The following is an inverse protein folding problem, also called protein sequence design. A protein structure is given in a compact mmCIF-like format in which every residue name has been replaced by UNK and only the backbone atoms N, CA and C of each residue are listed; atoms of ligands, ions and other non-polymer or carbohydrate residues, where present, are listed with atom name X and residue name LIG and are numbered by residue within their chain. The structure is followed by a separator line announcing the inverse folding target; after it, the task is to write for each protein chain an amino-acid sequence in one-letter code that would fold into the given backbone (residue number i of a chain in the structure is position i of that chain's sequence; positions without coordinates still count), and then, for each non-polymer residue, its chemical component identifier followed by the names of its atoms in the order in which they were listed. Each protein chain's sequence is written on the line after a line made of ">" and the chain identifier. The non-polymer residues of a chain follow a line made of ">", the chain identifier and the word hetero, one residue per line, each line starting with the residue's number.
data_IF_409973032778
#
_entry.id   IF_409973032778
#
_cell.length_a   1.000
_cell.length_b   1.000
_cell.length_c   1.000
_cell.angle_alpha   90.00
_cell.angle_beta   90.00
_cell.angle_gamma   90.00
#
_symmetry.space_group_name_H-M   'P 1'
#
loop_
_entity.id
_entity.type
_entity.pdbx_description
1 polymer ?
#
# COMPACT_ATOMS: atom_id res chain seq x y z
N UNK A 1 -8.32 4.62 -22.12
CA UNK A 1 -7.98 4.71 -20.82
C UNK A 1 -7.22 4.01 -20.46
N UNK A 2 -5.88 3.99 -19.46
CA UNK A 2 -5.10 3.65 -19.04
C UNK A 2 -5.27 2.54 -17.65
N UNK A 3 -5.06 1.67 -18.16
CA UNK A 3 -5.42 0.37 -16.90
C UNK A 3 -5.08 0.74 -15.52
N UNK A 4 -5.99 0.19 -14.53
CA UNK A 4 -5.85 0.85 -13.13
C UNK A 4 -5.10 -0.51 -12.68
N UNK A 5 -4.12 0.10 -11.05
CA UNK A 5 -3.44 -0.92 -11.00
C UNK A 5 -4.29 -1.46 -9.36
N UNK A 6 -4.15 -2.72 -9.15
CA UNK A 6 -5.12 -3.31 -7.80
C UNK A 6 -3.71 -3.32 -7.00
N UNK A 7 -3.79 -3.13 -5.86
CA UNK A 7 -2.12 -3.24 -5.01
C UNK A 7 -2.92 -3.17 -3.57
N UNK A 8 -2.40 -4.22 -2.63
CA UNK A 8 -2.74 -4.42 -1.22
C UNK A 8 -1.71 -3.87 -0.23
N UNK A 9 -2.79 -3.57 0.50
CA UNK A 9 -1.60 -2.61 1.73
C UNK A 9 -2.17 -3.71 3.22
N UNK A 10 -1.11 -4.66 3.15
CA UNK A 10 -1.31 -5.85 4.49
C UNK A 10 -1.04 -4.95 5.33
N UNK A 11 -2.35 -4.72 6.28
CA UNK A 11 -1.78 -4.45 7.40
C UNK A 11 -2.31 -5.81 8.46
N UNK A 12 -1.06 -6.45 8.72
CA UNK A 12 -1.11 -8.09 9.65
C UNK A 12 -2.09 -8.15 10.84
N UNK A 13 -3.45 -7.43 11.02
CA UNK A 13 -4.11 -7.14 12.38
C UNK A 13 -4.94 -8.26 12.76
N UNK A 14 -4.20 -9.50 13.63
CA UNK A 14 -4.27 -10.58 14.42
C UNK A 14 -4.53 -10.59 16.03
N UNK A 15 -5.78 -11.00 16.06
CA UNK A 15 -6.25 -11.12 17.75
C UNK A 15 -5.23 -11.69 18.61
N UNK A 16 -4.59 -10.91 19.84
CA UNK A 16 -2.95 -11.19 20.31
C UNK A 16 -3.80 -12.61 21.11
N UNK A 17 -4.98 -13.46 21.11
CA UNK A 17 -5.09 -14.70 21.45
C UNK A 17 -5.34 -15.96 20.35
N UNK A 18 -4.78 -16.01 18.62
CA UNK A 18 -4.59 -16.52 18.06
C UNK A 18 -2.99 -17.13 17.57
N UNK A 19 -3.50 -17.63 17.73
CA UNK A 19 -1.93 -18.65 16.97
C UNK A 19 -0.75 -18.03 15.99
N UNK A 20 0.15 -17.02 16.21
CA UNK A 20 0.97 -16.13 16.06
C UNK A 20 1.65 -16.84 14.52
N UNK A 21 1.87 -18.30 14.47
CA UNK A 21 2.99 -18.89 13.97
C UNK A 21 1.65 -19.39 12.47
N UNK A 22 0.47 -19.52 13.00
CA UNK A 22 -0.81 -19.97 11.99
C UNK A 22 -1.23 -18.52 10.90
N UNK A 23 -0.97 -17.52 11.71
CA UNK A 23 -1.51 -16.28 11.53
C UNK A 23 -0.80 -15.56 10.17
N UNK A 24 0.60 -15.51 10.39
CA UNK A 24 1.52 -15.71 9.58
C UNK A 24 1.65 -16.36 8.11
N UNK A 25 1.62 -17.31 8.21
CA UNK A 25 0.92 -18.70 6.97
C UNK A 25 0.14 -18.00 6.59
N UNK A 26 -0.86 -17.80 6.82
CA UNK A 26 -2.06 -17.53 6.18
C UNK A 26 -1.83 -15.96 5.76
N UNK A 27 -1.03 -15.32 5.86
CA UNK A 27 -0.73 -14.02 5.28
C UNK A 27 -0.26 -14.24 4.14
N UNK A 28 0.71 -15.56 3.60
CA UNK A 28 1.81 -15.94 2.80
C UNK A 28 0.41 -16.41 1.95
N UNK A 29 -0.19 -17.09 2.61
CA UNK A 29 -1.10 -18.20 1.72
C UNK A 29 -2.22 -16.76 0.93
N UNK A 30 -2.25 -15.91 1.84
CA UNK A 30 -3.25 -14.63 0.90
C UNK A 30 -2.45 -14.05 0.04
N UNK A 31 -1.03 -14.24 0.20
CA UNK A 31 0.13 -13.40 -1.07
C UNK A 31 0.00 -13.99 -1.93
N UNK A 32 -0.50 -15.94 -2.07
CA UNK A 32 -0.13 -16.53 -2.95
C UNK A 32 -1.16 -16.12 -3.45
N UNK A 33 -2.43 -16.75 -3.03
CA UNK A 33 -3.80 -16.38 -3.50
C UNK A 33 -4.30 -14.83 -4.49
N UNK A 34 -3.57 -13.70 -3.99
CA UNK A 34 -3.30 -12.46 -5.04
C UNK A 34 -2.94 -12.49 -6.02
N UNK A 35 -1.50 -13.56 -5.95
CA UNK A 35 -0.34 -13.56 -7.22
C UNK A 35 -1.41 -14.43 -8.21
N UNK A 36 -2.32 -15.19 -8.30
CA UNK A 36 -3.18 -16.30 -8.54
C UNK A 36 -4.16 -14.96 -9.43
N UNK A 37 -4.76 -14.47 -8.80
CA UNK A 37 -5.83 -13.67 -8.65
C UNK A 37 -5.39 -12.46 -9.72
N UNK A 38 -3.88 -12.08 -10.07
CA UNK A 38 -3.44 -11.06 -11.24
C UNK A 38 -3.15 -9.57 -9.79
N UNK A 39 -3.63 -9.99 -8.64
CA UNK A 39 -3.07 -8.29 -8.14
C UNK A 39 -1.60 -7.98 -8.35
N UNK A 40 -1.38 -6.28 -8.74
CA UNK A 40 -0.39 -5.86 -9.14
C UNK A 40 0.72 -5.59 -8.22
N UNK A 41 0.48 -5.64 -6.75
CA UNK A 41 1.82 -5.90 -5.72
C UNK A 41 0.33 -5.38 -4.31
N UNK A 42 1.97 -6.15 -3.51
CA UNK A 42 1.56 -5.68 -2.18
C UNK A 42 2.43 -4.76 -1.35
N UNK A 43 1.68 -4.55 -0.22
CA UNK A 43 2.78 -3.67 0.27
C UNK A 43 2.69 -3.83 1.65
N UNK A 44 3.49 -4.55 2.64
CA UNK A 44 3.30 -4.98 3.71
C UNK A 44 3.94 -3.90 4.94
N UNK A 45 3.13 -3.74 5.88
CA UNK A 45 3.31 -3.26 6.96
C UNK A 45 4.21 -3.09 7.83
N UNK A 46 5.12 -2.20 8.95
CA UNK A 46 5.95 -3.04 9.75
C UNK A 46 5.74 -2.24 11.06
N UNK A 47 5.15 -3.12 12.01
CA UNK A 47 5.18 -2.54 13.45
C UNK A 47 5.99 -3.44 14.56
N UNK A 48 6.13 -2.93 15.63
CA UNK A 48 6.84 -3.94 16.47
C UNK A 48 6.32 -3.62 18.05
N UNK A 49 5.33 -3.35 17.97
CA UNK A 49 4.34 -3.81 19.42
C UNK A 49 3.73 -4.06 19.69
N UNK A 50 1.95 -3.49 19.96
CA UNK A 50 1.69 -3.41 20.04
C UNK A 50 0.07 -5.06 20.22
N UNK A 51 1.29 -5.93 19.85
CA UNK A 51 0.93 -7.40 19.87
C UNK A 51 -0.35 -8.01 18.90
N UNK A 52 -0.73 -6.66 17.95
CA UNK A 52 -1.89 -7.42 17.02
C UNK A 52 -1.02 -6.71 15.79
N UNK A 53 -0.18 -6.52 15.28
CA UNK A 53 0.18 -6.35 13.99
C UNK A 53 1.96 -6.95 14.18
N UNK A 54 1.88 -8.22 14.26
CA UNK A 54 3.24 -8.75 14.39
C UNK A 54 4.51 -8.98 12.84
N UNK A 55 4.13 -8.08 11.99
CA UNK A 55 5.67 -8.37 11.00
C UNK A 55 5.98 -7.06 11.25
N UNK A 56 7.22 -7.33 12.02
CA UNK A 56 8.40 -6.08 12.70
C UNK A 56 9.71 -6.24 11.54
N UNK A 57 9.45 -6.82 10.56
CA UNK A 57 10.49 -6.85 9.61
C UNK A 57 10.12 -7.41 7.87
N UNK A 58 9.11 -6.35 7.24
CA UNK A 58 9.01 -6.44 5.72
C UNK A 58 10.11 -6.95 5.09
N UNK A 59 11.35 -6.80 5.25
CA UNK A 59 12.22 -7.51 4.03
C UNK A 59 12.34 -8.63 4.27
N UNK A 60 11.72 -9.87 5.94
CA UNK A 60 12.21 -10.74 6.03
C UNK A 60 11.28 -11.69 5.59
N UNK A 61 10.11 -11.14 5.84
CA UNK A 61 8.63 -11.50 5.29
C UNK A 61 8.56 -11.43 3.38
N UNK A 62 9.09 -10.57 3.07
CA UNK A 62 9.22 -10.30 1.55
C UNK A 62 9.75 -11.53 1.05
N UNK A 63 11.22 -11.63 1.62
CA UNK A 63 12.02 -12.91 1.47
C UNK A 63 11.04 -14.23 1.12
N UNK A 64 10.04 -14.30 2.22
CA UNK A 64 9.65 -15.67 2.34
C UNK A 64 8.35 -15.51 1.32
N UNK A 65 7.89 -14.58 1.20
CA UNK A 65 6.57 -14.50 0.10
C UNK A 65 7.42 -14.13 -1.35
N UNK A 66 8.55 -14.02 -1.42
CA UNK A 66 8.90 -13.59 -2.87
C UNK A 66 8.89 -15.51 -3.17
N UNK A 67 9.48 -16.31 -2.55
CA UNK A 67 10.14 -17.66 -3.24
C UNK A 67 8.39 -18.52 -3.36
N UNK A 68 7.14 -18.24 -2.61
CA UNK A 68 5.78 -18.54 -3.27
C UNK A 68 5.19 -17.78 -4.07
N UNK A 69 5.67 -16.86 -4.57
CA UNK A 69 4.81 -16.32 -5.87
C UNK A 69 5.45 -15.90 -7.06
N UNK A 70 4.92 -15.69 -8.27
CA UNK A 70 5.64 -15.37 -9.29
C UNK A 70 5.85 -14.40 -9.99
N UNK A 71 4.79 -13.36 -10.16
CA UNK A 71 3.90 -12.32 -10.44
C UNK A 71 3.91 -11.02 -9.97
N UNK A 72 3.58 -11.25 -8.66
CA UNK A 72 3.19 -9.87 -7.79
C UNK A 72 4.75 -8.77 -7.03
N UNK A 73 4.20 -7.67 -7.40
CA UNK A 73 5.12 -7.36 -6.76
C UNK A 73 5.10 -7.54 -5.34
N UNK A 74 6.27 -7.01 -4.49
CA UNK A 74 6.27 -7.07 -3.28
C UNK A 74 7.16 -6.11 -2.77
N UNK A 75 6.35 -5.43 -1.98
CA UNK A 75 6.67 -4.30 -0.91
C UNK A 75 6.56 -3.97 0.43
N UNK A 76 7.61 -3.14 1.30
CA UNK A 76 7.19 -2.62 2.13
C UNK A 76 6.31 -1.27 2.13
N UNK A 77 5.17 -1.44 3.29
CA UNK A 77 4.45 -0.74 2.97
C UNK A 77 4.10 0.06 4.88
N UNK A 78 5.21 0.71 5.24
CA UNK A 78 6.75 1.39 5.00
C UNK A 78 7.62 0.61 5.86
N UNK A 79 8.65 0.54 4.87
CA UNK A 79 9.86 0.79 6.18
C UNK A 79 9.62 2.36 7.06
N UNK A 80 9.65 2.42 8.52
CA UNK A 80 10.30 3.37 8.79
C UNK A 80 11.57 3.97 9.31
N UNK A 81 12.55 4.97 8.13
CA UNK A 81 13.37 5.12 8.04
C UNK A 81 13.87 5.97 9.58
N UNK A 82 12.68 6.20 10.14
CA UNK A 82 13.74 6.99 11.36
C UNK A 82 14.11 6.20 12.15
N UNK A 83 13.59 4.44 12.55
CA UNK A 83 14.46 3.83 13.07
C UNK A 83 15.54 3.05 12.56
N UNK A 84 15.75 3.02 11.23
CA UNK A 84 16.70 2.49 10.56
C UNK A 84 17.65 2.27 9.71
N UNK A 85 18.80 2.11 9.59
CA UNK A 85 20.15 2.47 9.25
C UNK A 85 19.99 2.66 7.70
N UNK A 86 20.36 4.14 7.09
CA UNK A 86 20.13 3.81 5.33
C UNK A 86 20.82 2.64 4.49
N UNK A 87 22.05 2.48 4.56
CA UNK A 87 22.66 1.74 4.24
C UNK A 87 22.11 -0.17 4.37
N UNK A 88 21.66 -0.53 5.41
CA UNK A 88 21.41 -1.79 5.34
C UNK A 88 20.24 -1.40 4.77
N UNK A 89 18.63 -0.45 4.77
CA UNK A 89 17.42 -0.52 3.74
C UNK A 89 18.06 -0.81 2.55
N UNK A 90 19.01 -0.09 1.86
CA UNK A 90 19.26 0.08 0.68
C UNK A 90 20.18 -1.36 0.22
N UNK A 91 20.63 -1.83 0.92
CA UNK A 91 21.08 -3.26 0.80
C UNK A 91 20.57 -4.88 0.84
N UNK A 92 19.30 -4.52 2.06
CA UNK A 92 18.30 -5.31 1.90
C UNK A 92 17.61 -5.00 0.68
N UNK A 93 16.95 -4.43 0.08
CA UNK A 93 16.33 -4.08 -0.88
C UNK A 93 16.47 -4.06 -2.56
N UNK A 94 18.02 -4.16 -2.37
CA UNK A 94 18.64 -4.41 -3.66
C UNK A 94 18.84 -6.12 -3.34
N UNK A 95 19.15 -6.87 -2.55
CA UNK A 95 19.15 -7.93 -2.30
C UNK A 95 17.67 -8.41 -2.90
N UNK A 96 16.95 -8.13 -2.23
CA UNK A 96 15.29 -8.33 -2.38
C UNK A 96 14.96 -8.45 -3.90
N UNK A 97 15.37 -7.08 -4.71
CA UNK A 97 15.17 -6.98 -6.34
C UNK A 97 15.81 -8.42 -7.06
N UNK A 98 17.15 -8.66 -6.43
CA UNK A 98 17.38 -9.71 -7.11
C UNK A 98 17.21 -10.97 -7.19
N UNK A 99 16.71 -11.21 -5.36
CA UNK A 99 15.92 -12.56 -5.21
C UNK A 99 14.11 -12.37 -6.53
N UNK A 100 13.74 -11.62 -6.11
CA UNK A 100 12.45 -11.39 -6.81
C UNK A 100 12.70 -10.75 -8.19
N UNK A 101 13.83 -10.74 -8.90
CA UNK A 101 13.49 -10.51 -10.69
C UNK A 101 13.15 -9.66 -10.35
N UNK A 102 13.17 -8.31 -10.14
CA UNK A 102 12.72 -7.10 -10.42
C UNK A 102 11.29 -6.75 -9.62
N UNK A 103 10.76 -7.57 -8.76
CA UNK A 103 9.09 -7.89 -8.30
C UNK A 103 9.02 -6.45 -6.69
N UNK A 104 10.79 -6.50 -6.50
CA UNK A 104 10.45 -5.79 -5.19
C UNK A 104 10.42 -4.40 -5.27
N UNK A 105 9.75 -3.55 -3.87
CA UNK A 105 9.37 -2.61 -4.08
C UNK A 105 9.88 -1.78 -2.59
N UNK A 106 10.27 -0.54 -2.72
CA UNK A 106 10.81 -0.12 -1.14
C UNK A 106 9.88 1.10 -1.03
N UNK A 107 8.71 0.64 0.07
CA UNK A 107 7.99 1.95 0.41
C UNK A 107 8.61 2.19 2.06
N UNK A 108 8.57 3.70 2.14
CA UNK A 108 9.52 4.36 3.24
C UNK A 108 8.45 5.41 3.82
N UNK A 109 9.07 5.75 5.16
CA UNK A 109 8.13 6.91 5.64
C UNK A 109 8.86 7.30 7.05
N UNK A 110 8.38 8.40 7.70
CA UNK A 110 8.94 8.55 8.69
C UNK A 110 8.49 7.53 10.52
N UNK A 111 7.53 6.06 10.07
CA UNK A 111 6.87 5.70 11.17
C UNK A 111 5.66 6.38 11.82
N UNK A 112 5.86 6.12 13.06
CA UNK A 112 4.62 6.71 14.16
C UNK A 112 3.70 6.82 14.13
N UNK A 113 3.08 5.89 13.46
CA UNK A 113 1.50 5.84 13.38
C UNK A 113 0.83 4.93 14.77
N UNK A 114 1.88 4.50 15.11
CA UNK A 114 1.74 4.20 16.80
C UNK A 114 3.01 4.55 17.77
N UNK A 115 1.91 5.26 18.43
CA UNK A 115 2.50 5.61 19.65
C UNK A 115 3.44 4.84 20.54
N UNK A 116 3.33 3.71 20.70
CA UNK A 116 4.00 2.35 21.38
C UNK A 116 5.04 2.18 20.77
N UNK A 117 5.73 2.43 19.49
CA UNK A 117 6.54 2.12 18.54
C UNK A 117 7.37 3.32 18.86
N UNK A 118 6.79 4.15 18.99
CA UNK A 118 8.07 6.15 18.93
C UNK A 118 8.15 6.11 20.54
N UNK A 119 7.70 5.50 21.27
CA UNK A 119 7.88 5.09 22.93
C UNK A 119 8.79 4.30 22.86
N UNK A 120 9.01 2.91 22.19
CA UNK A 120 9.88 1.74 22.37
C UNK A 120 11.41 2.28 21.84
N UNK A 121 11.31 3.00 20.81
CA UNK A 121 12.45 3.45 19.81
C UNK A 121 13.22 4.86 20.40
N UNK A 122 12.47 5.26 21.64
CA UNK A 122 12.59 6.60 22.65
C UNK A 122 12.88 7.75 21.51
N UNK A 123 11.76 7.54 20.86
CA UNK A 123 11.65 9.16 19.29
C UNK A 123 10.49 9.82 19.67
N UNK A 124 10.92 11.05 19.47
CA UNK A 124 9.81 11.78 19.74
C UNK A 124 8.76 12.58 17.78
N UNK A 125 8.61 13.01 17.87
CA UNK A 125 7.56 12.97 16.34
C UNK A 125 8.93 13.90 15.51
N UNK A 126 9.33 15.25 16.26
CA UNK A 126 10.46 15.97 15.49
C UNK A 126 11.90 15.56 14.94
N UNK A 127 11.97 14.75 15.93
CA UNK A 127 13.12 13.88 15.73
C UNK A 127 12.76 12.71 14.92
N UNK A 128 11.70 12.04 14.67
CA UNK A 128 11.11 11.15 13.63
C UNK A 128 11.36 11.63 12.14
N UNK A 129 10.66 13.11 12.00
CA UNK A 129 10.93 13.52 10.63
C UNK A 129 11.96 14.02 10.23
N UNK A 130 12.80 14.49 11.18
CA UNK A 130 14.53 15.07 10.94
C UNK A 130 14.82 13.79 10.44
N UNK A 131 15.46 12.36 11.48
CA UNK A 131 15.68 11.56 11.20
C UNK A 131 15.53 10.93 9.70
N UNK A 132 13.66 10.31 9.31
CA UNK A 132 13.63 10.23 8.31
C UNK A 132 13.63 10.92 7.12
N UNK A 133 14.12 12.11 7.35
CA UNK A 133 14.60 13.02 5.71
C UNK A 133 16.18 12.99 5.88
N UNK A 134 16.77 12.62 6.49
CA UNK A 134 18.17 12.89 6.74
C UNK A 134 18.63 11.34 6.19
N UNK A 135 17.71 10.54 6.52
CA UNK A 135 18.50 8.88 6.10
C UNK A 135 17.51 8.84 4.69
N UNK A 136 16.63 9.49 4.40
CA UNK A 136 16.05 9.14 3.09
C UNK A 136 16.83 9.64 2.34
N UNK A 137 17.60 11.06 2.35
CA UNK A 137 18.47 11.73 1.80
C UNK A 137 19.53 10.71 1.39
N UNK A 138 20.49 9.99 2.07
CA UNK A 138 21.34 9.82 2.55
C UNK A 138 20.84 8.12 1.13
N UNK A 139 20.25 7.22 1.64
CA UNK A 139 19.65 5.97 1.06
C UNK A 139 19.40 6.48 -0.35
N UNK A 140 18.52 7.29 -0.72
CA UNK A 140 18.67 7.95 -2.44
C UNK A 140 20.12 7.78 -2.79
N UNK A 141 20.90 8.81 -2.52
CA UNK A 141 22.30 9.00 -3.08
C UNK A 141 22.85 7.21 -2.98
N UNK A 142 22.64 6.55 -2.17
CA UNK A 142 23.26 5.41 -2.41
C UNK A 142 22.81 4.74 -4.04
N UNK A 143 21.73 5.16 -4.48
CA UNK A 143 20.96 4.23 -5.70
C UNK A 143 21.93 5.08 -6.96
N UNK A 144 22.39 6.43 -6.43
CA UNK A 144 22.16 7.42 -7.87
C UNK A 144 23.94 7.72 -7.59
N UNK A 145 24.40 7.03 -7.03
CA UNK A 145 25.89 7.29 -6.98
C UNK A 145 26.12 6.06 -7.31
N UNK A 146 28.03 5.69 -7.96
CA UNK A 146 29.09 4.36 -8.07
C UNK A 146 29.79 4.51 -7.30
N UNK A 147 30.40 5.86 -6.46
CA UNK A 147 31.42 6.62 -6.34
C UNK A 147 31.05 6.58 -4.62
N UNK A 148 32.02 5.89 -3.78
CA UNK A 148 32.30 5.95 -2.61
C UNK A 148 31.70 7.11 -1.95
N UNK A 149 30.76 7.05 -0.85
CA UNK A 149 30.81 8.53 -0.44
C UNK A 149 30.54 8.59 1.10
N UNK A 150 30.86 9.35 2.06
CA UNK A 150 30.68 9.82 3.39
C UNK A 150 29.82 10.27 3.80
N UNK A 151 28.88 10.25 4.78
CA UNK A 151 27.86 11.02 5.38
C UNK A 151 27.67 10.75 6.95
N UNK A 152 27.05 11.81 7.68
CA UNK A 152 26.86 11.39 9.02
C UNK A 152 25.66 12.25 9.18
N UNK A 153 24.73 12.15 10.52
CA UNK A 153 23.95 12.23 10.57
C UNK A 153 22.95 12.25 11.77
N UNK A 154 22.22 12.27 12.45
CA UNK A 154 21.18 11.83 13.46
C UNK A 154 21.19 10.60 13.48
N UNK A 155 22.24 9.84 14.83
CA UNK A 155 21.69 8.31 14.83
C UNK A 155 22.83 7.74 14.04
N UNK A 156 23.32 7.77 12.60
CA UNK A 156 24.12 6.94 11.66
C UNK A 156 25.03 7.78 11.30
N UNK A 157 26.20 6.88 10.71
CA UNK A 157 27.32 7.22 10.25
C UNK A 157 27.17 6.11 8.71
N UNK A 158 28.02 6.55 7.75
CA UNK A 158 28.49 5.65 6.61
C UNK A 158 29.87 5.92 6.26
N UNK A 159 31.15 5.53 6.20
CA UNK A 159 32.06 5.82 5.72
C UNK A 159 32.36 5.02 4.67
N UNK A 160 33.24 5.30 3.04
CA UNK A 160 33.35 5.16 1.99
C UNK A 160 31.80 4.15 1.38
N UNK A 161 31.05 4.74 1.75
CA UNK A 161 29.36 3.50 1.74
C UNK A 161 29.48 3.89 0.21
N UNK A 162 29.23 2.27 -0.28
CA UNK A 162 28.65 1.86 -2.03
C UNK A 162 28.15 0.85 -1.98
N UNK A 163 26.81 0.74 -3.04
CA UNK A 163 26.51 -0.43 -2.95
C UNK A 163 27.43 -1.31 -3.58
N UNK A 164 27.37 -2.61 -3.12
CA UNK A 164 28.49 -3.90 -3.34
C UNK A 164 27.51 -4.26 -4.59
N UNK A 165 26.03 -4.46 -4.15
CA UNK A 165 25.00 -4.99 -5.07
C UNK A 165 24.54 -4.21 -6.49
N UNK A 166 24.28 -3.77 -7.53
CA UNK A 166 23.31 -3.01 -7.98
C UNK A 166 22.30 -3.22 -8.26
N UNK A 167 21.25 -2.26 -8.31
CA UNK A 167 19.58 -2.98 -8.37
C UNK A 167 19.72 -3.76 -9.71
N UNK A 168 19.02 -4.97 -9.07
CA UNK A 168 18.83 -5.48 -10.71
C UNK A 168 17.39 -5.06 -11.46
N UNK A 169 17.04 -4.37 -11.40
CA UNK A 169 15.70 -3.07 -11.86
C UNK A 169 16.73 -1.99 -12.13
N UNK A 170 16.39 -1.25 -13.91
CA UNK A 170 17.55 0.14 -13.91
C UNK A 170 16.15 1.04 -13.76
N UNK A 171 16.72 2.32 -13.52
CA UNK A 171 17.85 2.55 -12.60
C UNK A 171 17.60 1.91 -10.98
N UNK A 172 16.55 1.67 -11.03
CA UNK A 172 16.50 0.96 -9.13
C UNK A 172 15.25 0.43 -9.33
N UNK A 173 14.64 -0.61 -8.25
CA UNK A 173 13.52 -0.84 -7.80
C UNK A 173 12.71 0.75 -7.73
N UNK A 174 11.44 0.26 -7.68
CA UNK A 174 10.09 1.36 -7.86
C UNK A 174 10.31 1.81 -5.90
N UNK A 175 10.65 2.71 -5.66
CA UNK A 175 10.41 3.81 -4.42
C UNK A 175 9.54 4.32 -3.77
N UNK A 176 8.31 3.94 -3.45
CA UNK A 176 7.56 4.64 -3.07
C UNK A 176 7.46 5.69 -1.51
N UNK A 177 6.81 6.74 -1.36
CA UNK A 177 6.73 7.48 -0.13
C UNK A 177 4.99 7.61 0.19
N UNK A 178 4.77 6.91 1.98
CA UNK A 178 3.45 7.15 2.91
C UNK A 178 3.43 8.68 2.45
N UNK A 179 2.96 9.19 2.03
CA UNK A 179 2.33 10.56 2.84
C UNK A 179 1.35 11.05 2.81
N UNK A 180 0.84 11.81 3.51
CA UNK A 180 -0.69 12.69 3.43
C UNK A 180 0.00 14.20 2.48
N UNK A 181 0.21 15.06 4.03
CA UNK A 181 0.55 16.31 2.78
C UNK A 181 2.17 16.95 3.28
N UNK A 182 2.40 16.10 3.87
CA UNK A 182 4.29 16.95 4.29
C UNK A 182 4.47 17.35 3.08
N UNK A 183 4.77 18.35 3.46
CA UNK A 183 5.55 19.07 1.66
C UNK A 183 7.02 18.70 1.63
N UNK A 184 7.86 18.28 2.87
CA UNK A 184 9.35 17.75 2.55
C UNK A 184 8.95 16.48 1.49
N UNK A 185 8.01 15.40 1.62
CA UNK A 185 7.74 14.29 1.43
C UNK A 185 7.11 14.48 -0.29
N UNK A 186 6.55 14.90 0.20
CA UNK A 186 5.85 15.69 -1.59
C UNK A 186 6.69 16.42 -2.35
N UNK A 187 7.73 16.71 -1.90
CA UNK A 187 8.78 17.20 -2.53
C UNK A 187 10.31 16.56 -3.22
N UNK A 188 10.30 15.27 -2.48
CA UNK A 188 11.15 14.28 -2.63
C UNK A 188 10.73 13.53 -3.76
N UNK A 189 9.33 12.93 -3.47
CA UNK A 189 8.21 12.21 -4.37
C UNK A 189 8.49 12.64 -6.19
N UNK A 190 8.25 14.29 -6.17
CA UNK A 190 8.73 14.98 -7.26
C UNK A 190 10.41 14.73 -8.00
N UNK A 191 10.93 14.93 -6.90
CA UNK A 191 12.42 15.77 -7.38
C UNK A 191 13.08 14.03 -7.41
N UNK A 192 12.40 13.36 -7.01
CA UNK A 192 13.23 11.59 -6.97
C UNK A 192 12.41 10.65 -8.44
N UNK A 193 11.23 11.42 -8.75
CA UNK A 193 10.29 10.48 -9.57
C UNK A 193 9.48 9.40 -8.78
N UNK A 194 9.42 9.12 -7.54
CA UNK A 194 8.81 8.23 -6.64
C UNK A 194 7.62 7.94 -7.09
N UNK A 195 7.24 6.99 -6.28
CA UNK A 195 5.61 6.65 -6.34
C UNK A 195 4.89 7.55 -5.11
N UNK A 196 4.09 7.64 -5.16
CA UNK A 196 3.00 8.39 -4.30
C UNK A 196 1.92 7.09 -3.81
N UNK A 197 2.09 6.81 -2.32
CA UNK A 197 1.12 5.88 -1.60
C UNK A 197 0.49 7.10 -0.81
N UNK A 198 -0.78 7.51 -1.71
CA UNK A 198 -1.28 8.68 -1.13
C UNK A 198 -2.40 8.56 -0.18
N UNK A 199 -2.45 8.93 1.12
CA UNK A 199 -3.86 8.78 2.42
C UNK A 199 -5.37 9.07 1.22
N UNK A 200 -5.95 8.89 2.29
CA UNK A 200 -7.84 8.86 1.89
C UNK A 200 -8.41 10.14 1.88
N UNK A 201 -7.45 11.04 1.57
CA UNK A 201 -8.02 12.44 1.51
C UNK A 201 -7.87 13.36 0.32
N UNK A 202 -9.34 12.69 -0.81
CA UNK A 202 -9.19 12.96 -2.12
C UNK A 202 -9.34 14.39 -2.07
N UNK A 203 -9.92 15.61 -1.21
CA UNK A 203 -10.27 16.59 -1.32
C UNK A 203 -8.95 17.65 -1.49
N UNK A 204 -7.86 16.85 -0.77
CA UNK A 204 -6.53 17.53 -0.56
C UNK A 204 -5.61 17.27 -1.61
N UNK A 205 -5.94 16.14 -2.34
CA UNK A 205 -4.75 15.56 -3.65
C UNK A 205 -4.81 16.32 -4.31
N UNK A 206 -5.22 17.61 -5.21
CA UNK A 206 -5.22 18.16 -6.22
C UNK A 206 -3.75 19.27 -5.78
N UNK A 207 -4.29 20.42 -4.31
CA UNK A 207 -3.17 20.50 -3.73
C UNK A 207 -1.67 20.32 -3.73
N UNK A 208 -1.80 19.04 -2.86
CA UNK A 208 -0.59 17.86 -2.55
C UNK A 208 0.20 17.65 -4.34
N UNK A 209 -0.95 17.27 -4.97
CA UNK A 209 -0.36 16.87 -6.44
C UNK A 209 0.40 18.06 -6.99
N UNK A 210 0.14 19.36 -7.19
CA UNK A 210 0.55 21.05 -7.30
C UNK A 210 2.26 20.31 -6.91
N UNK A 211 2.12 20.18 -5.45
CA UNK A 211 3.58 20.21 -4.58
C UNK A 211 4.52 19.19 -5.40
N UNK A 212 4.30 18.30 -5.82
CA UNK A 212 4.90 17.02 -6.21
C UNK A 212 5.11 17.39 -7.91
N UNK A 213 4.54 17.89 -8.72
CA UNK A 213 4.37 18.77 -10.06
C UNK A 213 5.14 19.68 -9.90
N UNK A 214 5.24 20.62 -9.25
CA UNK A 214 6.38 21.52 -9.14
C UNK A 214 7.80 21.11 -8.76
N UNK A 215 7.70 20.40 -7.87
CA UNK A 215 9.15 19.82 -7.38
C UNK A 215 9.56 18.83 -8.44
N UNK A 216 8.95 18.41 -9.17
CA UNK A 216 9.46 17.67 -10.63
C UNK A 216 9.88 18.52 -11.53
N UNK A 217 9.14 19.30 -11.94
CA UNK A 217 9.76 20.49 -12.76
C UNK A 217 10.99 20.60 -12.53
N UNK A 218 11.22 21.52 -11.01
CA UNK A 218 12.39 22.06 -10.43
C UNK A 218 13.37 21.40 -11.13
N UNK A 219 13.64 20.06 -11.32
CA UNK A 219 14.90 18.95 -11.85
C UNK A 219 14.76 18.24 -13.00
N UNK A 220 13.56 19.54 -13.90
CA UNK A 220 13.48 18.74 -15.79
C UNK A 220 12.84 17.59 -15.27
N UNK A 221 12.15 17.06 -14.64
CA UNK A 221 11.46 16.05 -14.51
C UNK A 221 9.55 15.95 -14.63
N UNK A 222 8.95 15.26 -15.00
CA UNK A 222 7.57 15.43 -15.45
C UNK A 222 6.80 13.93 -14.47
N UNK A 223 6.23 14.64 -13.93
CA UNK A 223 5.05 13.53 -12.71
C UNK A 223 3.70 13.00 -13.39
N UNK A 224 3.68 12.06 -13.16
CA UNK A 224 2.37 11.26 -13.68
C UNK A 224 1.39 10.79 -12.47
N UNK A 225 0.09 11.63 -12.60
CA UNK A 225 -0.67 11.11 -11.56
C UNK A 225 -0.82 9.44 -11.59
N UNK A 226 -0.72 8.82 -12.50
CA UNK A 226 -0.90 7.17 -12.58
C UNK A 226 0.16 6.75 -11.88
N UNK A 227 1.39 7.20 -11.25
CA UNK A 227 2.54 6.73 -10.72
C UNK A 227 1.86 6.81 -9.18
N UNK A 228 1.03 7.52 -8.97
CA UNK A 228 0.38 7.56 -7.72
C UNK A 228 -0.74 6.36 -7.34
N UNK A 229 -0.89 5.29 -5.92
CA UNK A 229 -2.03 4.88 -5.43
C UNK A 229 -2.68 5.43 -4.12
N UNK A 230 -3.99 5.28 -4.42
CA UNK A 230 -4.86 5.59 -3.67
C UNK A 230 -4.77 4.98 -2.38
N UNK A 231 -4.78 5.06 -0.81
CA UNK A 231 -5.49 4.05 0.17
C UNK A 231 -7.19 3.98 0.13
N UNK A 232 -7.74 3.15 0.26
CA UNK A 232 -8.86 2.72 0.17
C UNK A 232 -9.18 1.84 0.90
N UNK A 233 -10.48 1.71 1.98
CA UNK A 233 -10.75 0.39 2.28
C UNK A 233 -12.11 -0.24 1.41
N UNK A 234 -11.74 -1.25 1.78
CA UNK A 234 -12.55 -2.40 0.82
C UNK A 234 -13.34 -3.46 1.09
N UNK A 235 -14.36 -3.84 1.56
CA UNK A 235 -15.08 -5.11 1.34
C UNK A 235 -16.05 -5.33 0.41
N UNK A 236 -16.13 -6.43 -0.39
CA UNK A 236 -17.23 -7.01 -1.94
C UNK A 236 -17.66 -7.92 -1.63
N UNK A 237 -18.89 -7.71 -0.89
CA UNK A 237 -19.61 -8.98 -1.46
C UNK A 237 -20.90 -8.86 -2.44
N UNK A 238 -21.57 -10.49 -2.32
CA UNK A 238 -22.91 -10.39 -3.59
C UNK A 238 -23.37 -9.34 -3.78
N UNK A 239 -24.21 -8.80 -2.46
CA UNK A 239 -24.80 -7.55 -2.03
C UNK A 239 -24.42 -6.99 -1.45
N UNK A 240 -24.37 -5.46 -1.11
CA UNK A 240 -24.16 -4.74 0.05
C UNK A 240 -24.98 -5.02 1.46
N UNK A 241 -25.98 -5.55 1.44
CA UNK A 241 -26.74 -5.83 2.79
C UNK A 241 -25.73 -7.09 3.19
N UNK A 242 -25.42 -7.93 2.65
CA UNK A 242 -24.37 -8.60 2.82
C UNK A 242 -23.17 -8.61 2.87
N UNK A 243 -22.62 -7.25 2.18
CA UNK A 243 -20.95 -6.73 2.52
C UNK A 243 -20.98 -6.58 3.97
N UNK A 244 -21.65 -5.26 4.46
CA UNK A 244 -21.96 -4.77 5.75
C UNK A 244 -22.22 -5.61 6.82
N UNK A 245 -22.97 -6.81 6.17
CA UNK A 245 -23.24 -7.61 7.77
C UNK A 245 -22.06 -8.73 7.68
N UNK A 246 -21.37 -8.99 6.60
CA UNK A 246 -20.05 -9.67 7.02
C UNK A 246 -19.35 -8.81 8.15
N UNK A 247 -19.18 -7.78 7.83
CA UNK A 247 -18.09 -6.85 8.51
C UNK A 247 -18.28 -6.04 9.33
N UNK A 248 -19.52 -6.36 9.98
CA UNK A 248 -20.43 -5.73 11.19
C UNK A 248 -19.16 -5.86 12.56
N UNK A 249 -18.35 -7.17 12.68
CA UNK A 249 -18.15 -7.34 14.25
C UNK A 249 -16.68 -6.86 13.82
N UNK A 250 -16.43 -7.31 12.71
CA UNK A 250 -14.68 -7.02 12.45
C UNK A 250 -14.27 -5.46 12.34
N UNK A 251 -15.39 -4.97 11.92
CA UNK A 251 -14.87 -2.99 11.59
C UNK A 251 -15.02 -2.81 13.51
N UNK A 252 -15.65 -3.32 14.02
CA UNK A 252 -15.89 -2.71 15.51
C UNK A 252 -14.91 -3.39 16.39
N UNK A 253 -14.48 -4.58 15.91
CA UNK A 253 -13.39 -5.11 16.44
C UNK A 253 -12.24 -4.01 16.48
N UNK A 254 -11.64 -3.81 15.23
CA UNK A 254 -10.63 -3.40 15.03
C UNK A 254 -10.41 -1.63 15.28
N UNK A 255 -11.59 -1.12 15.58
CA UNK A 255 -11.72 0.25 16.24
C UNK A 255 -11.78 0.04 17.79
N UNK A 256 -12.58 -0.36 18.50
CA UNK A 256 -12.90 -0.32 19.68
C UNK A 256 -11.89 -1.17 20.69
N UNK A 257 -11.56 -2.44 19.85
CA UNK A 257 -10.16 -3.27 20.89
C UNK A 257 -9.01 -2.80 20.31
N UNK A 258 -8.62 -2.32 19.24
CA UNK A 258 -7.61 -2.13 18.66
C UNK A 258 -6.75 -0.81 18.56
N UNK A 259 -7.74 -0.11 17.79
CA UNK A 259 -6.97 0.88 17.29
C UNK A 259 -7.23 1.86 18.11
N UNK A 260 -8.48 2.12 18.93
CA UNK A 260 -8.68 2.69 20.20
C UNK A 260 -7.91 2.91 21.36
N UNK A 261 -7.73 1.58 21.93
CA UNK A 261 -7.26 1.15 23.26
C UNK A 261 -5.32 1.96 23.01
N UNK A 262 -4.73 1.45 22.28
CA UNK A 262 -3.55 1.56 21.85
C UNK A 262 -3.54 3.63 21.54
N UNK A 263 -4.55 4.11 21.31
CA UNK A 263 -4.26 5.30 21.15
C UNK A 263 -3.70 5.85 19.50
N UNK A 264 -4.17 5.11 18.54
CA UNK A 264 -4.06 4.92 17.31
C UNK A 264 -4.96 6.05 16.21
N UNK A 265 -6.60 6.09 17.13
CA UNK A 265 -7.14 6.71 17.05
C UNK A 265 -8.46 7.08 17.93
N UNK A 266 -9.00 7.97 18.08
CA UNK A 266 -9.48 8.24 19.12
C UNK A 266 -10.94 7.51 19.14
N UNK A 267 -11.06 7.26 20.45
CA UNK A 267 -12.09 6.77 20.88
C UNK A 267 -13.63 7.05 20.34
N UNK A 268 -14.39 6.29 19.94
CA UNK A 268 -15.93 6.96 18.87
C UNK A 268 -16.76 7.37 19.89
N UNK A 269 -17.31 8.59 19.69
CA UNK A 269 -18.43 8.58 20.83
C UNK A 269 -19.91 8.06 20.41
N UNK A 270 -19.81 6.91 20.17
CA UNK A 270 -20.86 6.01 19.27
C UNK A 270 -20.78 4.42 20.16
N UNK A 271 -22.11 3.93 19.82
CA UNK A 271 -22.34 2.24 20.01
C UNK A 271 -21.49 1.63 19.08
N UNK A 272 -20.97 0.77 19.65
CA UNK A 272 -19.80 0.03 19.24
C UNK A 272 -21.08 -1.26 17.35
N UNK A 273 -22.44 -1.30 17.40
CA UNK A 273 -23.29 -1.65 16.95
C UNK A 273 -23.46 -1.16 15.68
N UNK A 274 -23.17 0.43 15.57
CA UNK A 274 -23.59 1.63 14.84
C UNK A 274 -22.04 1.86 14.31
N UNK A 275 -21.15 1.33 14.55
CA UNK A 275 -19.93 1.58 13.83
C UNK A 275 -19.98 1.29 12.52
N UNK A 276 -19.76 0.39 12.26
CA UNK A 276 -20.17 -0.33 10.55
C UNK A 276 -20.83 0.84 9.65
N UNK A 277 -22.08 1.43 10.00
CA UNK A 277 -22.94 2.19 9.18
C UNK A 277 -22.17 3.23 9.19
N UNK A 278 -21.61 4.25 10.09
CA UNK A 278 -20.76 5.11 10.25
C UNK A 278 -19.28 4.69 9.16
N UNK A 279 -18.82 3.72 9.45
CA UNK A 279 -17.63 3.60 8.71
C UNK A 279 -17.99 3.29 7.18
N UNK A 280 -18.94 2.45 7.06
CA UNK A 280 -19.40 2.54 5.69
C UNK A 280 -19.45 3.80 4.76
N UNK A 281 -20.36 4.67 5.26
CA UNK A 281 -21.13 5.81 4.93
C UNK A 281 -19.19 7.20 4.94
N UNK A 282 -17.94 6.51 4.81
CA UNK A 282 -16.83 7.33 4.81
C UNK A 282 -16.58 7.56 3.54
N UNK A 283 -16.10 8.45 2.99
CA UNK A 283 -15.75 8.68 1.25
C UNK A 283 -14.45 8.18 0.88
N UNK A 284 -13.83 7.23 1.91
CA UNK A 284 -12.79 6.11 1.33
C UNK A 284 -12.91 4.89 1.57
N UNK A 285 -14.10 4.54 1.98
CA UNK A 285 -14.78 3.11 2.23
C UNK A 285 -15.52 2.42 1.42
N UNK A 286 -15.48 1.56 0.72
CA UNK A 286 -16.12 0.46 0.33
C UNK A 286 -16.65 -0.46 0.38
N UNK A 287 -17.76 -0.65 1.17
CA UNK A 287 -18.75 -1.69 1.52
C UNK A 287 -19.77 -2.06 1.49
N UNK A 288 -19.76 -2.73 -0.15
CA UNK A 288 -20.79 -2.94 -1.14
C UNK A 288 -20.86 -4.42 -2.08
N UNK A 289 -21.32 -4.53 -3.09
CA UNK A 289 -21.23 -5.23 -4.48
C UNK A 289 -20.33 -4.65 -4.96
N UNK A 290 -20.36 -5.67 -6.69
CA UNK A 290 -19.14 -5.73 -7.10
C UNK A 290 -18.92 -4.47 -7.93
N UNK A 291 -20.61 -4.07 -8.34
CA UNK A 291 -21.02 -2.84 -8.95
C UNK A 291 -20.48 -1.37 -7.87
N UNK A 292 -21.19 -1.33 -6.74
CA UNK A 292 -20.46 -0.61 -5.66
C UNK A 292 -19.20 0.07 -5.75
N UNK A 293 -17.75 -1.42 -5.87
CA UNK A 293 -16.62 -1.12 -6.06
C UNK A 293 -16.32 -0.41 -7.27
N UNK A 294 -17.02 -1.14 -8.42
CA UNK A 294 -16.11 -0.18 -9.86
C UNK A 294 -16.62 1.32 -9.97
N UNK A 295 -18.01 1.89 -9.59
CA UNK A 295 -18.72 3.08 -9.31
C UNK A 295 -17.78 3.84 -8.38
N UNK A 296 -17.23 3.50 -6.87
CA UNK A 296 -16.64 4.03 -6.17
C UNK A 296 -14.98 4.97 -6.18
N UNK A 297 -14.39 3.17 -7.28
CA UNK A 297 -12.68 3.14 -7.56
C UNK A 297 -13.18 4.21 -9.34
N UNK A 298 -14.12 4.24 -10.06
CA UNK A 298 -14.09 4.91 -10.99
C UNK A 298 -14.40 6.50 -10.82
N UNK A 299 -15.08 6.98 -9.98
CA UNK A 299 -15.10 7.87 -8.95
C UNK A 299 -13.75 8.77 -8.34
N UNK A 300 -13.26 7.80 -7.79
CA UNK A 300 -11.93 7.87 -7.50
C UNK A 300 -10.96 8.77 -8.59
N UNK A 301 -10.66 7.22 -9.78
CA UNK A 301 -10.00 7.55 -10.76
C UNK A 301 -10.65 9.03 -11.77
N UNK A 302 -11.53 9.31 -11.79
CA UNK A 302 -11.85 10.31 -12.84
C UNK A 302 -11.71 12.02 -11.92
N UNK A 303 -11.76 11.83 -10.55
CA UNK A 303 -11.66 12.84 -9.86
C UNK A 303 -9.77 13.16 -10.08
N UNK A 304 -9.11 12.31 -8.95
CA UNK A 304 -7.83 12.35 -9.12
C UNK A 304 -6.75 12.09 -9.95
N UNK A 305 -7.20 11.51 -11.14
CA UNK A 305 -6.09 10.85 -12.01
C UNK A 305 -5.45 9.54 -11.61
N UNK A 306 -5.31 9.19 -10.82
CA UNK A 306 -4.60 7.89 -9.93
C UNK A 306 -4.25 6.42 -10.63
N UNK A 307 -3.48 5.90 -10.88
CA UNK A 307 -3.22 4.55 -11.64
C UNK A 307 -3.33 3.86 -10.52
N UNK A 308 -3.76 3.76 -9.60
CA UNK A 308 -3.89 3.44 -8.43
C UNK A 308 -4.47 2.76 -7.38
N UNK A 309 -5.44 1.50 -6.87
CA UNK A 309 -6.06 1.74 -5.82
C UNK A 309 -5.23 0.58 -4.81
N UNK A 310 -4.68 1.26 -3.57
CA UNK A 310 -3.76 0.75 -2.72
C UNK A 310 -4.90 -0.01 -1.23
N UNK A 311 -5.52 -0.90 -1.63
CA UNK A 311 -6.89 -1.56 -1.28
C UNK A 311 -6.02 -2.19 0.09
N UNK A 312 -6.88 -1.35 1.77
CA UNK A 312 -6.23 -1.98 3.28
C UNK A 312 -6.85 -3.29 3.05
N UNK A 313 -6.18 -4.50 2.92
CA UNK A 313 -6.49 -6.05 3.52
C UNK A 313 -6.46 -5.93 5.17
N UNK A 314 -7.89 -6.27 5.82
CA UNK A 314 -7.90 -6.50 7.04
C UNK A 314 -9.12 -7.24 6.83
N UNK A 315 -8.86 -8.16 7.45
CA UNK A 315 -9.82 -9.57 8.14
C UNK A 315 -11.10 -9.35 8.74
N UNK A 316 -11.62 -8.12 8.72
CA UNK A 316 -13.00 -7.91 8.91
C UNK A 316 -14.43 -8.85 8.36
N UNK A 317 -14.56 -9.52 8.06
CA UNK A 317 -15.46 -10.91 7.51
C UNK A 317 -14.53 -11.98 8.06
N UNK A 318 -13.22 -12.32 8.74
CA UNK A 318 -12.43 -13.34 8.83
C UNK A 318 -11.85 -13.51 7.65
N UNK A 319 -10.82 -15.07 7.77
CA UNK A 319 -9.95 -14.83 6.59
C UNK A 319 -10.76 -15.47 5.15
N UNK A 320 -12.16 -16.27 5.90
CA UNK A 320 -12.78 -16.80 4.59
C UNK A 320 -13.05 -15.76 3.69
N UNK A 321 -13.98 -15.03 4.70
CA UNK A 321 -14.55 -13.47 3.55
C UNK A 321 -13.97 -12.52 3.47
N UNK A 322 -12.77 -12.32 3.91
CA UNK A 322 -11.61 -11.66 3.02
C UNK A 322 -11.01 -12.36 2.10
N UNK A 323 -11.00 -13.51 1.87
CA UNK A 323 -10.57 -14.17 0.49
C UNK A 323 -11.29 -13.97 -0.65
N UNK A 324 -13.10 -13.81 -0.38
CA UNK A 324 -13.87 -14.30 -1.00
C UNK A 324 -13.74 -12.97 -1.78
N UNK A 325 -13.92 -12.07 -0.74
CA UNK A 325 -14.28 -10.37 -1.39
C UNK A 325 -13.16 -10.42 -2.38
N UNK A 326 -11.41 -10.85 -2.05
CA UNK A 326 -10.96 -10.64 -3.06
C UNK A 326 -10.70 -10.82 -4.31
N UNK A 327 -11.70 -12.58 -4.14
CA UNK A 327 -12.06 -13.08 -5.28
C UNK A 327 -13.23 -12.36 -6.03
N UNK A 328 -13.60 -11.87 -5.91
CA UNK A 328 -15.19 -11.08 -6.04
C UNK A 328 -14.71 -9.59 -6.76
N UNK A 329 -13.55 -9.33 -6.35
CA UNK A 329 -12.87 -7.55 -6.74
C UNK A 329 -12.29 -8.06 -8.15
N UNK A 330 -11.33 -9.11 -8.12
CA UNK A 330 -10.42 -9.40 -9.01
C UNK A 330 -11.51 -10.34 -10.40
N UNK A 331 -12.34 -10.73 -10.20
CA UNK A 331 -13.64 -11.11 -10.86
C UNK A 331 -14.46 -10.30 -11.67
N UNK A 332 -14.86 -9.29 -10.78
CA UNK A 332 -15.67 -8.19 -11.43
C UNK A 332 -15.13 -7.06 -11.31
N UNK A 333 -14.64 -6.71 -10.77
CA UNK A 333 -14.10 -5.02 -10.75
C UNK A 333 -12.93 -4.84 -11.54
N UNK A 334 -11.73 -5.80 -11.09
CA UNK A 334 -10.50 -5.50 -11.87
C UNK A 334 -10.77 -5.42 -13.26
N UNK A 335 -11.42 -6.44 -14.14
CA UNK A 335 -11.66 -6.64 -15.82
C UNK A 335 -12.14 -5.34 -15.97
N UNK A 336 -12.76 -4.84 -15.49
CA UNK A 336 -13.54 -3.33 -16.05
C UNK A 336 -12.59 -1.88 -15.79
N UNK A 337 -12.08 -2.08 -14.49
CA UNK A 337 -11.38 -1.04 -14.52
C UNK A 337 -9.81 -0.95 -15.51
N UNK A 338 -9.53 -2.12 -15.37
CA UNK A 338 -8.11 -2.59 -16.44
C UNK A 338 -8.52 -2.73 -17.66
N UNK A 339 -9.98 -2.43 -18.32
CA UNK A 339 -10.00 -2.58 -19.95
C UNK A 339 -10.18 -3.93 -20.37
N UNK A 340 -10.04 -5.05 -19.56
CA UNK A 340 -9.95 -6.28 -20.27
C UNK A 340 -10.96 -6.97 -21.07
N UNK A 341 -12.12 -6.50 -20.98
CA UNK A 341 -13.18 -7.06 -21.32
C UNK A 341 -13.57 -6.12 -22.55
N UNK A 342 -12.81 -5.08 -22.94
CA UNK A 342 -13.34 -3.79 -24.22
C UNK A 342 -13.57 -4.99 -25.18
N UNK A 343 -12.73 -5.84 -25.30
CA UNK A 343 -12.98 -6.73 -26.61
C UNK A 343 -13.55 -7.81 -26.68
N UNK A 344 -13.87 -8.44 -25.44
CA UNK A 344 -15.32 -9.40 -25.05
C UNK A 344 -16.42 -8.74 -25.50
N UNK A 345 -16.40 -7.58 -25.00
CA UNK A 345 -18.00 -6.66 -25.16
C UNK A 345 -18.40 -6.05 -26.66
N UNK A 346 -17.27 -6.00 -27.20
CA UNK A 346 -17.44 -5.26 -28.56
C UNK A 346 -17.37 -7.10 -29.77
N UNK A 347 -17.19 -8.34 -29.43
CA UNK A 347 -17.11 -9.77 -29.88
C UNK A 347 -18.93 -9.73 -29.65
N UNK A 348 -19.01 -9.31 -28.79
CA UNK A 348 -20.52 -10.20 -28.20
C UNK A 348 -21.93 -8.70 -28.91
N UNK A 349 -21.41 -7.78 -29.34
CA UNK A 349 -22.35 -6.89 -29.33
C UNK A 349 -22.35 -7.06 -31.73
N UNK A 350 -21.33 -7.48 -32.14
CA UNK A 350 -20.65 -7.94 -33.29
C UNK A 350 -21.66 -9.28 -33.31
N UNK A 351 -21.48 -10.08 -32.39
CA UNK A 351 -21.85 -11.49 -32.69
C UNK A 351 -23.46 -11.16 -32.84
N UNK A 352 -24.32 -10.31 -31.54
CA UNK A 352 -26.01 -10.67 -31.62
C UNK A 352 -26.56 -9.77 -32.58
N UNK A 353 -25.33 -8.13 -33.23
CA UNK A 353 -26.01 -8.11 -34.67
C UNK A 353 -25.86 -8.37 -35.85
N UNK A 354 -25.30 -9.62 -36.04
CA UNK A 354 -25.43 -10.64 -37.16
C UNK A 354 -25.78 -11.85 -36.59
N UNK A 355 -25.98 -12.00 -35.71
CA UNK A 355 -26.84 -13.62 -35.63
C UNK A 355 -28.62 -13.42 -36.45
N UNK A 356 -29.86 -12.19 -36.47
CA UNK A 356 -30.45 -12.33 -37.77
C UNK A 356 -30.39 -12.59 -38.95
N UNK A 357 -28.78 -12.50 -39.55
CA UNK A 357 -28.26 -12.13 -41.04
C UNK A 357 -28.48 -13.32 -41.52
N UNK A 358 -28.30 -14.24 -40.89
CA UNK A 358 -27.39 -15.86 -40.89
C UNK A 358 -28.63 -16.53 -40.78
N UNK A 359 -29.91 -16.31 -39.94
CA UNK A 359 -31.38 -16.87 -40.11
C UNK A 359 -32.15 -16.46 -41.12
#
# INVERSE_FOLDING_TARGET
>A
MRPMRFEIFMQPIHPPDENPTYALERDLELIELLDRLGYDGVWIGEHHTTGWETISSPAVFIAAAAARTRSIALGSGIVPLSIHHPFIVANDYVLLDHLTRGRAMLGVGPGGGLPSDTYAFGLDRDTQNRRYLERFDAMIRLFETEEPFTIEGDGFAMHEAVLQLRPYTHPRMPIAIVTGANPESLARIGRHGLRWLAGVDVDRFDASWEQIAAAAESVGRTADRHDTSIAVHMHVAHTREEAIEQVREGTARERFDFASPIGAQPVPDMDRNDWVDHFAALPHVCIGSPDDAVAFLTEIRDRTGVGGALISSKEWAGPRGARDSFELIARYVMPQLQGSLVGLQAAEAVATRTAPLVQ
#
